data_IF_858779605614
#
_entry.id   IF_858779605614
#
_cell.length_a   1.000
_cell.length_b   1.000
_cell.length_c   1.000
_cell.angle_alpha   90.00
_cell.angle_beta   90.00
_cell.angle_gamma   90.00
#
_symmetry.space_group_name_H-M   'P 1'
#
loop_
_entity.id
_entity.type
_entity.pdbx_description
1 polymer ?
#
# COMPACT_ATOMS: atom_id res chain seq x y z
N UNK A 1 -4.39 4.20 24.22
CA UNK A 1 -5.02 3.80 22.50
C UNK A 1 -6.07 3.28 22.52
N UNK A 2 -7.46 4.07 22.56
CA UNK A 2 -8.04 3.07 22.77
C UNK A 2 -8.77 2.04 21.64
N UNK A 3 -9.26 0.72 21.93
CA UNK A 3 -8.97 -0.21 21.02
C UNK A 3 -10.78 0.22 20.55
N UNK A 4 -10.60 1.13 19.60
CA UNK A 4 -11.67 0.95 18.74
C UNK A 4 -12.26 0.35 17.95
N UNK A 5 -13.34 0.19 16.89
CA UNK A 5 -13.30 -0.45 15.05
C UNK A 5 -12.45 -0.24 14.76
N UNK A 6 -11.40 1.11 14.83
CA UNK A 6 -10.56 1.44 13.57
C UNK A 6 -9.40 0.80 13.60
N UNK A 7 -8.97 -0.06 15.24
CA UNK A 7 -7.88 -1.22 15.34
C UNK A 7 -8.12 -2.67 14.70
N UNK A 8 -9.08 -2.55 15.09
CA UNK A 8 -10.01 -3.94 14.28
C UNK A 8 -9.75 -4.21 12.85
N UNK A 9 -10.02 -2.91 12.21
CA UNK A 9 -10.04 -2.44 10.57
C UNK A 9 -8.65 -2.67 10.22
N UNK A 10 -7.93 -2.29 10.99
CA UNK A 10 -6.49 -1.63 10.37
C UNK A 10 -5.39 -2.94 10.90
N UNK A 11 -5.43 -3.90 11.62
CA UNK A 11 -4.37 -4.69 11.92
C UNK A 11 -4.44 -6.11 10.60
N UNK A 12 -4.76 -5.60 9.59
CA UNK A 12 -4.90 -6.45 8.09
C UNK A 12 -3.05 -6.25 7.58
N UNK A 13 -2.31 -7.81 7.54
CA UNK A 13 -1.29 -7.60 7.56
C UNK A 13 -1.60 -8.40 5.78
N UNK A 14 -0.64 -7.99 4.84
CA UNK A 14 -0.07 -8.09 3.35
C UNK A 14 0.82 -9.49 3.57
N UNK A 15 0.48 -10.43 2.58
CA UNK A 15 0.79 -11.44 2.76
C UNK A 15 2.02 -11.09 1.49
N UNK A 16 3.09 -12.07 1.57
CA UNK A 16 4.46 -11.80 0.93
C UNK A 16 4.11 -12.23 -0.60
N UNK A 17 3.31 -13.02 -1.23
CA UNK A 17 2.93 -13.20 -2.48
C UNK A 17 2.26 -11.97 -2.90
N UNK A 18 1.22 -11.34 -2.56
CA UNK A 18 1.11 -10.19 -3.00
C UNK A 18 1.92 -9.09 -3.25
N UNK A 19 3.24 -9.45 -2.32
CA UNK A 19 3.93 -8.00 -2.80
C UNK A 19 5.14 -8.78 -3.83
N UNK A 20 4.89 -10.14 -4.04
CA UNK A 20 5.75 -10.84 -4.54
C UNK A 20 5.17 -10.68 -6.68
N UNK A 21 4.15 -10.43 -6.44
CA UNK A 21 2.94 -10.39 -7.67
C UNK A 21 3.63 -9.01 -8.73
N UNK A 22 3.59 -8.51 -7.67
CA UNK A 22 4.20 -6.84 -8.37
C UNK A 22 5.18 -6.24 -8.45
N UNK A 23 6.66 -6.95 -8.25
CA UNK A 23 7.96 -7.56 -8.34
C UNK A 23 8.18 -6.24 -9.82
N UNK A 24 7.86 -7.28 -11.03
CA UNK A 24 8.32 -6.43 -12.04
C UNK A 24 8.02 -5.34 -12.18
N UNK A 25 6.26 -4.48 -11.29
CA UNK A 25 6.40 -3.38 -11.31
C UNK A 25 6.94 -2.03 -11.02
N UNK A 26 8.27 -2.86 -9.71
CA UNK A 26 8.90 -1.60 -9.04
C UNK A 26 9.98 -1.57 -9.84
N UNK A 27 10.73 -0.34 -9.77
CA UNK A 27 12.31 -0.01 -10.41
C UNK A 27 12.72 -1.16 -8.78
N UNK A 28 13.87 -1.38 -10.23
CA UNK A 28 15.40 -1.96 -8.74
C UNK A 28 15.74 -1.65 -8.22
N UNK A 29 16.40 0.11 -9.22
CA UNK A 29 17.64 0.85 -8.63
C UNK A 29 16.92 2.05 -7.22
N UNK A 30 15.28 1.95 -6.63
CA UNK A 30 14.50 2.71 -6.11
C UNK A 30 14.94 2.34 -4.40
N UNK A 31 14.51 3.64 -3.99
CA UNK A 31 14.77 3.47 -2.10
C UNK A 31 13.32 3.32 -1.97
N UNK A 32 12.56 2.35 -0.94
CA UNK A 32 11.44 2.26 -0.87
C UNK A 32 10.92 2.25 0.62
N UNK A 33 10.43 2.99 0.91
CA UNK A 33 9.52 3.30 2.12
C UNK A 33 8.37 3.15 2.35
N UNK A 34 7.99 1.88 3.11
CA UNK A 34 6.69 0.96 4.02
C UNK A 34 6.76 1.77 4.97
N UNK A 35 5.67 2.41 5.00
CA UNK A 35 5.74 3.22 6.80
C UNK A 35 4.80 2.42 7.73
N UNK A 36 4.19 1.65 7.19
CA UNK A 36 3.55 1.05 8.22
C UNK A 36 3.94 -0.37 8.48
N UNK A 37 4.07 -0.54 10.06
CA UNK A 37 5.13 -1.14 10.04
C UNK A 37 4.77 -3.11 10.11
N UNK A 38 3.55 -2.57 10.88
CA UNK A 38 2.69 -3.67 11.22
C UNK A 38 3.49 -5.25 12.20
N UNK A 39 3.58 -6.23 11.55
CA UNK A 39 5.04 -7.34 12.47
C UNK A 39 6.37 -6.99 11.70
N UNK A 40 6.50 -5.99 10.81
CA UNK A 40 8.00 -5.70 10.69
C UNK A 40 8.14 -6.40 9.25
N UNK A 41 7.68 -7.44 8.86
CA UNK A 41 7.97 -8.44 8.27
C UNK A 41 8.36 -8.30 6.60
N UNK A 42 8.15 -7.11 6.86
CA UNK A 42 7.69 -6.48 5.23
C UNK A 42 9.42 -6.36 4.43
N UNK A 43 10.16 -5.85 5.36
CA UNK A 43 11.42 -5.55 5.47
C UNK A 43 12.18 -6.69 4.78
N UNK A 44 11.97 -7.58 5.10
CA UNK A 44 12.16 -9.29 4.67
C UNK A 44 11.53 -9.68 3.21
N UNK A 45 10.84 -9.35 2.97
CA UNK A 45 9.77 -9.38 1.93
C UNK A 45 10.23 -8.70 0.85
N UNK A 46 10.79 -7.72 0.92
CA UNK A 46 10.85 -6.46 -0.22
C UNK A 46 12.77 -6.67 -0.15
N UNK A 47 13.53 -7.14 1.26
CA UNK A 47 14.74 -7.70 1.07
C UNK A 47 15.34 -9.06 0.12
N UNK A 48 14.38 -9.97 0.16
CA UNK A 48 14.61 -10.88 -0.20
C UNK A 48 13.98 -10.80 -1.95
N UNK A 49 13.03 -9.95 -2.33
CA UNK A 49 13.11 -9.28 -4.00
C UNK A 49 14.44 -8.88 -4.42
N UNK A 50 15.73 -8.11 -3.12
CA UNK A 50 16.39 -7.08 -4.29
C UNK A 50 16.26 -5.68 -4.00
N UNK A 51 15.02 -5.75 -3.12
CA UNK A 51 14.92 -3.99 -2.83
C UNK A 51 15.74 -3.34 -1.88
N UNK A 52 15.90 -2.31 -2.05
CA UNK A 52 16.42 -1.35 -0.90
C UNK A 52 15.39 -0.79 -0.51
N UNK A 53 14.92 -0.88 1.10
CA UNK A 53 13.88 -0.63 1.74
C UNK A 53 13.73 0.52 3.61
N UNK A 54 13.45 1.11 3.29
CA UNK A 54 12.90 1.27 4.85
C UNK A 54 11.54 1.49 5.18
N UNK A 55 11.68 0.59 6.45
CA UNK A 55 10.61 -0.08 6.75
C UNK A 55 11.22 -0.05 8.62
N UNK A 56 10.35 1.19 9.26
CA UNK A 56 11.05 1.45 10.29
C UNK A 56 9.47 1.25 11.30
N UNK A 57 9.25 1.22 12.78
CA UNK A 57 7.90 1.06 13.76
C UNK A 57 8.30 2.53 14.42
N UNK A 58 7.78 3.86 13.60
CA UNK A 58 7.96 4.80 13.25
C UNK A 58 6.42 5.78 12.69
N UNK A 59 5.86 6.97 13.79
CA UNK A 59 4.71 7.27 13.38
C UNK A 59 4.81 8.30 12.10
N UNK A 60 4.13 7.35 11.26
CA UNK A 60 4.13 7.75 9.56
C UNK A 60 3.64 9.49 9.40
N UNK A 61 3.15 9.76 10.48
CA UNK A 61 2.99 11.94 10.38
C UNK A 61 3.94 12.59 10.76
N UNK A 62 4.93 12.09 11.36
CA UNK A 62 6.01 12.68 12.38
C UNK A 62 7.46 12.97 11.70
N UNK A 63 6.99 12.30 10.51
CA UNK A 63 8.60 12.47 9.55
C UNK A 63 8.55 11.79 8.29
N UNK A 64 9.57 12.06 7.51
CA UNK A 64 9.71 11.82 5.94
C UNK A 64 11.39 11.17 5.41
N UNK A 65 11.67 9.92 5.42
CA UNK A 65 12.72 9.99 5.10
C UNK A 65 13.13 10.08 3.72
N UNK A 66 14.41 9.53 3.70
CA UNK A 66 14.86 10.05 2.31
C UNK A 66 14.66 8.66 1.40
N UNK A 67 13.88 8.70 0.61
CA UNK A 67 13.12 7.53 -0.19
C UNK A 67 12.49 8.32 -1.51
N UNK A 68 12.32 7.11 -2.57
CA UNK A 68 12.43 7.12 -4.25
C UNK A 68 11.13 6.83 -4.46
N UNK A 69 9.75 5.60 -3.53
CA UNK A 69 9.14 5.12 -4.13
C UNK A 69 8.37 4.64 -2.44
N UNK A 70 7.20 5.35 -2.25
CA UNK A 70 6.43 4.57 -1.08
C UNK A 70 5.60 3.45 -1.32
N UNK A 71 5.91 2.63 -0.98
CA UNK A 71 4.86 0.84 -1.15
C UNK A 71 4.37 0.48 0.29
N UNK A 72 3.28 0.29 0.38
CA UNK A 72 2.26 -0.90 1.73
C UNK A 72 1.16 -0.22 1.52
N UNK A 73 0.30 -0.95 2.21
CA UNK A 73 -0.77 -1.22 2.93
C UNK A 73 -1.15 -0.33 3.67
N UNK A 74 -2.15 1.10 3.65
CA UNK A 74 -2.09 1.73 4.84
C UNK A 74 -3.57 1.17 5.69
N UNK A 75 -3.13 1.97 6.53
CA UNK A 75 -4.38 1.71 7.88
C UNK A 75 -6.23 1.94 6.98
N UNK A 76 -6.82 1.39 6.98
CA UNK A 76 -8.27 1.56 6.71
C UNK A 76 -9.03 3.14 7.06
N UNK A 77 -8.67 3.02 8.40
CA UNK A 77 -9.21 4.34 9.25
C UNK A 77 -8.60 5.83 8.89
N UNK A 78 -7.29 5.35 8.68
CA UNK A 78 -6.19 7.08 7.69
C UNK A 78 -6.14 7.27 6.75
N UNK A 79 -6.78 6.78 6.11
CA UNK A 79 -6.20 6.78 4.36
C UNK A 79 -6.83 7.86 3.97
N UNK A 80 -7.65 8.96 4.18
CA UNK A 80 -7.79 10.38 4.03
C UNK A 80 -6.64 11.01 4.05
N UNK A 81 -6.23 11.15 5.68
CA UNK A 81 -4.84 11.81 5.98
C UNK A 81 -4.13 11.64 5.25
N UNK A 82 -3.52 9.75 4.76
CA UNK A 82 -2.20 9.36 4.50
C UNK A 82 -2.25 9.79 3.07
N UNK A 83 -3.09 9.46 2.44
CA UNK A 83 -3.24 10.18 0.82
C UNK A 83 -2.91 11.24 0.70
N UNK A 84 -3.24 12.22 1.48
CA UNK A 84 -3.25 14.11 1.90
C UNK A 84 -1.67 14.29 1.67
N UNK A 85 -1.47 13.87 3.19
CA UNK A 85 -0.05 13.60 3.00
C UNK A 85 0.78 13.45 2.04
N UNK A 86 0.66 11.97 1.54
CA UNK A 86 1.59 11.37 0.12
C UNK A 86 1.29 12.43 -1.20
N UNK A 87 0.34 13.14 -0.95
CA UNK A 87 0.28 14.10 -2.11
C UNK A 87 0.78 15.37 -2.28
N UNK A 88 1.13 15.79 -1.23
CA UNK A 88 1.57 16.91 -0.55
C UNK A 88 3.24 16.44 -0.64
N UNK A 89 3.90 15.59 -0.51
CA UNK A 89 5.10 14.85 -1.09
C UNK A 89 5.33 14.92 -2.36
N UNK A 90 4.66 14.49 -3.19
CA UNK A 90 4.51 14.48 -4.77
C UNK A 90 5.23 13.73 -5.27
N UNK A 91 5.26 12.11 -4.26
CA UNK A 91 6.64 11.47 -5.32
C UNK A 91 5.64 10.38 -5.42
N UNK A 92 6.06 9.61 -6.45
CA UNK A 92 5.56 7.87 -6.58
C UNK A 92 5.29 7.17 -5.52
N UNK A 93 3.95 6.21 -5.73
CA UNK A 93 3.37 5.32 -4.18
C UNK A 93 2.81 3.95 -5.59
N UNK A 94 2.83 2.83 -4.42
CA UNK A 94 1.73 1.92 -4.61
C UNK A 94 1.52 1.48 -3.62
N UNK A 95 0.20 1.29 -3.27
CA UNK A 95 -0.60 1.27 -2.08
C UNK A 95 -1.74 0.46 -1.92
N UNK A 96 -1.99 -0.44 -1.67
CA UNK A 96 -3.23 -1.68 -1.52
C UNK A 96 -4.37 -0.66 -0.66
N UNK A 97 -4.92 -0.60 -1.68
CA UNK A 97 -6.56 0.26 -1.14
C UNK A 97 -7.57 -0.57 -1.51
N UNK A 98 -9.28 -0.30 -0.93
CA UNK A 98 -10.12 -1.08 -1.46
C UNK A 98 -10.55 -0.39 -3.06
N UNK A 99 -11.30 -1.37 -3.71
CA UNK A 99 -11.54 -0.96 -4.97
C UNK A 99 -12.27 0.42 -5.09
N UNK A 100 -13.71 0.68 -3.71
CA UNK A 100 -14.37 1.46 -4.15
C UNK A 100 -13.60 2.66 -3.60
N UNK A 101 -12.57 2.97 -3.16
CA UNK A 101 -11.90 4.32 -2.71
C UNK A 101 -11.77 5.28 -4.25
N UNK A 102 -12.01 4.10 -5.17
CA UNK A 102 -12.28 5.13 -6.83
C UNK A 102 -13.14 6.12 -6.67
N UNK A 103 -14.44 5.85 -6.10
CA UNK A 103 -15.38 6.60 -6.37
C UNK A 103 -15.38 7.53 -4.75
N UNK A 104 -14.62 7.53 -4.28
CA UNK A 104 -14.49 8.73 -3.02
C UNK A 104 -14.30 10.02 -3.42
N UNK A 105 -14.69 11.43 -2.93
CA UNK A 105 -15.01 12.54 -3.76
C UNK A 105 -13.17 12.98 -2.79
N UNK A 106 -12.88 12.57 -1.82
CA UNK A 106 -11.76 13.42 -1.54
C UNK A 106 -10.52 12.34 -2.36
N UNK A 107 -10.76 11.53 -2.44
CA UNK A 107 -9.56 10.27 -3.66
C UNK A 107 -9.50 11.62 -5.18
N UNK A 108 -10.73 11.21 -5.88
CA UNK A 108 -10.83 12.22 -7.19
C UNK A 108 -10.34 13.38 -6.93
N UNK A 109 -10.35 14.18 -5.74
CA UNK A 109 -9.87 15.82 -6.14
C UNK A 109 -8.28 16.12 -5.80
N UNK A 110 -7.75 14.96 -5.58
CA UNK A 110 -6.43 14.78 -5.46
C UNK A 110 -5.76 14.09 -6.36
N UNK A 111 -6.34 13.21 -7.19
CA UNK A 111 -6.30 11.98 -8.31
C UNK A 111 -6.66 11.61 -8.98
N UNK A 112 -7.68 12.29 -9.74
CA UNK A 112 -8.35 11.90 -10.58
C UNK A 112 -7.62 12.56 -11.49
N UNK A 113 -7.44 11.34 -13.17
CA UNK A 113 -6.92 11.53 -14.21
C UNK A 113 -4.48 11.51 -13.70
N UNK A 114 -4.99 10.84 -12.34
CA UNK A 114 -3.45 10.58 -12.38
C UNK A 114 -3.26 9.33 -11.55
N UNK A 115 -3.97 8.30 -11.70
CA UNK A 115 -3.55 6.83 -10.82
C UNK A 115 -3.78 6.27 -11.83
N UNK A 116 -2.94 5.05 -11.94
CA UNK A 116 -2.85 3.98 -12.44
C UNK A 116 -3.29 2.46 -11.46
N UNK A 117 -3.98 1.68 -12.40
CA UNK A 117 -4.63 0.81 -11.06
C UNK A 117 -4.00 -0.85 -11.77
N UNK A 118 -3.42 -1.69 -10.64
CA UNK A 118 -3.15 -2.94 -11.12
C UNK A 118 -4.02 -3.30 -10.24
N UNK A 119 -4.63 -4.55 -11.45
CA UNK A 119 -6.30 -4.92 -11.25
C UNK A 119 -5.42 -6.81 -10.54
N UNK A 120 -5.04 -7.26 -9.98
CA UNK A 120 -5.35 -8.94 -9.87
C UNK A 120 -6.37 -9.57 -9.80
N UNK A 121 -6.49 -10.74 -10.84
CA UNK A 121 -7.76 -11.74 -10.86
C UNK A 121 -7.83 -12.59 -9.77
N UNK A 122 -6.64 -12.91 -8.95
CA UNK A 122 -6.88 -13.46 -7.68
C UNK A 122 -6.62 -12.23 -6.65
N UNK A 123 -7.97 -12.47 -5.73
CA UNK A 123 -8.01 -11.45 -4.98
C UNK A 123 -6.90 -11.51 -3.67
N UNK A 124 -6.36 -9.94 -3.06
CA UNK A 124 -5.96 -10.09 -2.42
C UNK A 124 -6.28 -10.06 -1.10
N UNK A 125 -6.14 -11.66 -0.21
CA UNK A 125 -6.26 -12.02 0.86
C UNK A 125 -5.19 -11.46 2.10
N UNK A 126 -6.12 -11.43 3.24
CA UNK A 126 -4.37 -10.62 4.52
C UNK A 126 -4.75 -11.46 5.78
N UNK A 127 -3.49 -11.38 6.23
CA UNK A 127 -3.76 -11.87 7.67
C UNK A 127 -4.11 -10.68 8.88
N UNK A 128 -4.70 -11.05 9.60
CA UNK A 128 -4.76 -10.03 11.06
C UNK A 128 -3.46 -10.82 12.11
N UNK A 129 -3.24 -9.75 12.33
CA UNK A 129 -2.03 -9.23 13.63
C UNK A 129 -2.49 -10.55 14.34
N UNK A 130 -3.72 -10.77 14.87
CA UNK A 130 -4.14 -11.73 16.30
C UNK A 130 -3.78 -13.08 15.57
N UNK A 131 -3.97 -13.35 14.14
CA UNK A 131 -4.79 -14.78 13.85
C UNK A 131 -3.78 -14.98 12.96
N UNK A 132 -3.00 -16.53 12.79
CA UNK A 132 -2.13 -16.83 11.31
C UNK A 132 -3.18 -16.92 10.32
N UNK A 133 -4.53 -17.62 10.44
CA UNK A 133 -5.03 -17.96 9.03
C UNK A 133 -5.81 -16.79 7.52
N UNK A 134 -5.43 -17.16 6.91
CA UNK A 134 -5.96 -15.93 5.77
C UNK A 134 -7.42 -15.44 5.58
N UNK A 135 -7.16 -14.06 5.71
CA UNK A 135 -8.97 -12.92 5.73
C UNK A 135 -8.90 -12.55 4.66
N UNK A 136 -9.86 -13.04 3.87
CA UNK A 136 -10.79 -12.50 2.65
C UNK A 136 -12.00 -11.57 2.88
N UNK A 137 -11.47 -10.27 2.29
CA UNK A 137 -12.05 -9.06 3.19
C UNK A 137 -13.63 -8.91 2.31
N UNK A 138 -14.82 -8.01 2.99
CA UNK A 138 -15.66 -8.63 2.01
C UNK A 138 -15.76 -6.91 0.71
N UNK A 139 -14.30 -6.22 0.37
CA UNK A 139 -14.11 -6.19 -0.67
C UNK A 139 -13.02 -6.08 -1.46
N UNK A 140 -12.78 -5.87 -2.62
CA UNK A 140 -11.60 -5.94 -3.82
C UNK A 140 -10.73 -4.85 -3.34
N UNK A 141 -9.50 -5.02 -3.22
CA UNK A 141 -8.53 -4.70 -2.76
C UNK A 141 -7.49 -4.35 -4.28
N UNK A 142 -7.28 -2.90 -5.07
CA UNK A 142 -6.32 -2.99 -5.97
C UNK A 142 -4.77 -2.48 -5.85
N UNK A 143 -3.96 -2.45 -6.09
CA UNK A 143 -2.58 -1.50 -6.60
C UNK A 143 -3.29 -0.44 -7.39
N UNK A 144 -3.40 0.81 -6.26
CA UNK A 144 -3.15 2.03 -6.50
C UNK A 144 -1.58 2.16 -6.77
N UNK A 145 -1.20 3.27 -8.02
CA UNK A 145 -0.12 3.41 -8.35
C UNK A 145 -0.03 5.33 -8.69
N UNK A 146 0.75 5.76 -8.41
CA UNK A 146 0.68 7.53 -8.84
C UNK A 146 2.47 7.53 -8.86
N UNK A 147 2.55 8.40 -9.76
CA UNK A 147 3.25 8.42 -10.80
C UNK A 147 4.55 7.43 -11.39
N UNK A 148 4.06 6.48 -11.29
CA UNK A 148 4.86 4.97 -11.67
C UNK A 148 5.29 5.02 -13.38
N UNK A 149 4.15 5.86 -13.93
CA UNK A 149 3.84 6.14 -15.43
C UNK A 149 4.41 4.72 -16.15
N UNK A 150 3.58 3.93 -16.10
CA UNK A 150 3.70 2.82 -16.54
C UNK A 150 2.12 2.69 -17.99
N UNK A 151 2.82 2.19 -19.18
CA UNK A 151 1.80 2.24 -20.09
C UNK A 151 1.02 2.31 -20.34
N UNK A 152 0.09 1.68 -19.73
CA UNK A 152 -1.33 1.93 -19.07
C UNK A 152 -1.47 2.31 -18.14
N UNK A 153 -3.43 2.41 -18.00
CA UNK A 153 -3.69 3.17 -16.57
C UNK A 153 -4.76 1.85 -15.93
N UNK A 154 -4.97 1.13 -16.55
CA UNK A 154 -5.88 -0.49 -15.58
C UNK A 154 -4.88 -1.43 -16.17
N UNK A 155 -4.21 -2.34 -15.28
CA UNK A 155 -2.89 -3.52 -15.89
C UNK A 155 -3.78 -4.64 -15.17
N UNK A 156 -3.99 -5.36 -15.73
CA UNK A 156 -4.57 -6.69 -15.04
C UNK A 156 -3.33 -8.18 -15.05
N UNK A 157 -3.21 -8.70 -14.00
CA UNK A 157 -2.33 -9.41 -13.63
C UNK A 157 -3.16 -10.97 -13.19
N UNK A 158 -2.29 -11.68 -12.75
CA UNK A 158 -2.72 -12.99 -12.06
C UNK A 158 -3.08 -12.67 -10.55
#
# INVERSE_FOLDING_TARGET
>A
MSFTNDMLTDNFITNENDWKRIKEFIPKDKKIWSPFYCDGKQKEYFADMGFDIIHEDRDFFSYIPDYDICIDNPPFSKKKEILKKLKEIDKPFILICPSMMLSYKYFQEDFKNKIQIIIPSKRINFRRLDHTKNYTPPFAAFYFCYKMNFPKDLIFID
#
